data_IF_313996000430
#
_entry.id   IF_313996000430
#
_cell.length_a   1.000
_cell.length_b   1.000
_cell.length_c   1.000
_cell.angle_alpha   90.00
_cell.angle_beta   90.00
_cell.angle_gamma   90.00
#
_symmetry.space_group_name_H-M   'P 1'
#
loop_
_entity.id
_entity.type
_entity.pdbx_description
1 polymer ?
#
# COMPACT_ATOMS: atom_id res chain seq x y z
N UNK A 1 9.01 -7.20 -11.73
CA UNK A 1 9.56 -8.00 -12.29
C UNK A 1 11.05 -8.27 -12.89
N UNK A 2 11.88 -9.12 -12.65
CA UNK A 2 13.62 -8.90 -12.39
C UNK A 2 13.84 -9.95 -13.42
N UNK A 3 15.41 -9.76 -13.56
CA UNK A 3 16.07 -10.59 -14.41
C UNK A 3 15.59 -11.55 -15.60
N UNK A 4 15.19 -10.51 -16.19
CA UNK A 4 14.10 -10.60 -17.60
C UNK A 4 15.81 -10.78 -18.77
N UNK A 5 15.59 -11.70 -19.48
CA UNK A 5 16.82 -11.61 -20.42
C UNK A 5 16.22 -10.05 -21.27
N UNK A 6 18.03 -9.65 -21.77
CA UNK A 6 17.80 -8.61 -22.79
C UNK A 6 16.79 -8.46 -24.22
N UNK A 7 17.20 -9.50 -24.62
CA UNK A 7 16.30 -10.13 -26.19
C UNK A 7 14.61 -9.82 -25.80
N UNK A 8 14.52 -10.22 -24.80
CA UNK A 8 12.78 -10.87 -24.29
C UNK A 8 12.10 -9.31 -24.29
N UNK A 9 11.06 -9.83 -25.48
CA UNK A 9 9.80 -8.34 -25.49
C UNK A 9 9.61 -8.25 -24.73
N UNK A 10 9.04 -6.59 -24.26
CA UNK A 10 7.60 -6.12 -23.22
C UNK A 10 6.30 -7.69 -23.17
N UNK A 11 6.12 -7.77 -24.42
CA UNK A 11 4.70 -8.13 -24.74
C UNK A 11 4.56 -9.72 -24.25
N UNK A 12 5.94 -10.22 -24.36
CA UNK A 12 6.32 -11.84 -23.82
C UNK A 12 6.25 -12.06 -22.45
N UNK A 13 6.91 -11.34 -21.74
CA UNK A 13 6.10 -11.05 -20.14
C UNK A 13 5.18 -10.93 -19.92
N UNK A 14 4.10 -9.87 -20.69
CA UNK A 14 2.83 -9.92 -20.38
C UNK A 14 2.18 -10.52 -20.35
N UNK A 15 2.46 -11.32 -21.37
CA UNK A 15 1.13 -12.71 -21.85
C UNK A 15 1.73 -13.99 -20.65
N UNK A 16 2.76 -14.18 -20.23
CA UNK A 16 2.95 -15.02 -19.18
C UNK A 16 2.90 -14.58 -17.56
N UNK A 17 2.80 -13.11 -17.53
CA UNK A 17 2.30 -12.29 -16.32
C UNK A 17 0.53 -12.43 -15.91
N UNK A 18 -0.04 -12.40 -17.52
CA UNK A 18 -1.41 -12.88 -18.00
C UNK A 18 -2.11 -13.87 -17.83
N UNK A 19 -0.90 -15.15 -17.34
CA UNK A 19 -1.76 -16.46 -16.87
C UNK A 19 -2.47 -16.88 -15.60
N UNK A 20 -1.62 -15.87 -14.44
CA UNK A 20 -2.08 -15.80 -13.17
C UNK A 20 -2.87 -14.81 -12.81
N UNK A 21 -3.14 -14.37 -13.80
CA UNK A 21 -4.61 -12.95 -13.88
C UNK A 21 -4.63 -11.66 -14.96
N UNK A 22 -5.32 -10.92 -14.56
CA UNK A 22 -5.60 -9.79 -15.30
C UNK A 22 -4.41 -8.88 -15.07
N UNK A 23 -3.81 -8.15 -15.90
CA UNK A 23 -3.19 -7.30 -16.27
C UNK A 23 -3.26 -6.00 -15.98
N UNK A 24 -3.23 -4.91 -15.61
CA UNK A 24 -3.96 -3.93 -15.63
C UNK A 24 -2.91 -2.31 -16.73
N UNK A 25 -1.51 -2.87 -15.80
CA UNK A 25 -0.03 -1.87 -16.79
C UNK A 25 0.70 -3.05 -16.43
N UNK A 26 2.00 -3.07 -17.68
CA UNK A 26 3.17 -3.41 -17.63
C UNK A 26 4.37 -2.13 -17.85
N UNK A 27 5.06 -1.88 -17.62
CA UNK A 27 6.10 -1.20 -18.03
C UNK A 27 7.43 -1.77 -17.89
N UNK A 28 8.21 -2.01 -18.85
CA UNK A 28 9.74 -2.30 -18.77
C UNK A 28 10.69 -1.51 -19.42
N UNK A 29 11.44 -1.51 -18.00
CA UNK A 29 12.76 -0.47 -18.13
C UNK A 29 13.68 -0.48 -19.11
N UNK A 30 13.74 0.61 -19.98
CA UNK A 30 14.77 0.62 -20.86
C UNK A 30 16.13 1.47 -20.80
N UNK A 31 17.21 1.32 -20.82
CA UNK A 31 18.21 1.93 -20.73
C UNK A 31 18.13 3.46 -21.98
N UNK A 32 17.92 4.47 -21.57
CA UNK A 32 18.03 5.69 -22.42
C UNK A 32 19.26 6.05 -23.50
N UNK A 33 20.34 5.42 -23.17
CA UNK A 33 21.38 5.58 -23.91
C UNK A 33 22.13 3.96 -25.00
N UNK A 34 22.03 3.46 -24.25
CA UNK A 34 21.82 1.87 -25.21
C UNK A 34 20.43 1.62 -26.08
N UNK A 35 19.56 2.10 -25.52
CA UNK A 35 18.09 1.98 -26.10
C UNK A 35 17.81 0.14 -25.59
N UNK A 36 18.63 -0.36 -24.74
CA UNK A 36 18.70 -1.93 -24.09
C UNK A 36 17.69 -2.11 -23.16
N UNK A 37 17.06 -3.25 -22.85
CA UNK A 37 15.82 -3.36 -21.36
C UNK A 37 16.71 -3.54 -20.72
N UNK A 38 16.90 -3.11 -19.47
CA UNK A 38 17.29 -2.97 -18.06
C UNK A 38 16.94 -4.46 -17.31
N UNK A 39 16.69 -5.50 -18.27
CA UNK A 39 15.92 -6.63 -17.39
C UNK A 39 15.32 -6.58 -16.30
N UNK A 40 14.41 -5.90 -16.40
CA UNK A 40 13.49 -5.33 -15.32
C UNK A 40 12.47 -4.90 -15.49
N UNK A 41 11.09 -4.69 -15.14
CA UNK A 41 10.03 -4.43 -15.28
C UNK A 41 8.58 -4.22 -14.21
N UNK A 42 7.98 -3.03 -14.78
CA UNK A 42 7.04 -3.02 -13.27
C UNK A 42 5.49 -3.59 -14.01
N UNK A 43 4.81 -4.18 -12.99
CA UNK A 43 3.15 -5.15 -13.67
C UNK A 43 2.62 -4.84 -12.06
N UNK A 44 1.58 -4.28 -12.27
CA UNK A 44 0.22 -3.82 -11.82
C UNK A 44 -0.98 -5.07 -12.48
N UNK A 45 -1.70 -5.68 -11.06
CA UNK A 45 -2.48 -6.73 -11.42
C UNK A 45 -3.66 -5.92 -11.07
N UNK A 46 -4.98 -6.20 -11.36
CA UNK A 46 -6.32 -5.90 -11.48
C UNK A 46 -7.05 -6.14 -9.79
N UNK A 47 -5.76 -7.00 -9.18
CA UNK A 47 -6.36 -7.14 -8.01
C UNK A 47 -4.85 -7.73 -6.95
N UNK A 48 -4.59 -7.22 -5.76
CA UNK A 48 -3.84 -7.43 -4.80
C UNK A 48 -3.64 -8.84 -4.26
N UNK A 49 -4.89 -9.69 -4.48
CA UNK A 49 -4.81 -11.07 -4.53
C UNK A 49 -4.15 -11.89 -5.62
N UNK A 50 -4.44 -11.57 -6.50
CA UNK A 50 -3.53 -11.77 -7.96
C UNK A 50 -2.25 -11.72 -7.80
N UNK A 51 -1.85 -10.59 -7.56
CA UNK A 51 -0.19 -10.24 -7.22
C UNK A 51 0.33 -10.77 -6.44
N UNK A 52 -0.15 -11.55 -5.50
CA UNK A 52 0.20 -12.02 -4.02
C UNK A 52 0.18 -13.53 -4.46
N UNK A 53 -0.61 -14.28 -5.36
CA UNK A 53 -0.54 -15.73 -6.34
C UNK A 53 0.42 -15.26 -7.11
N UNK A 54 0.66 -14.34 -7.97
CA UNK A 54 1.80 -14.24 -8.75
C UNK A 54 3.17 -14.69 -8.55
N UNK A 55 3.26 -13.90 -6.92
CA UNK A 55 4.42 -13.92 -6.69
C UNK A 55 5.01 -15.61 -6.12
N UNK A 56 3.62 -15.73 -5.46
CA UNK A 56 3.90 -17.08 -5.18
C UNK A 56 4.00 -18.83 -5.97
N UNK A 57 3.43 -18.36 -6.94
CA UNK A 57 3.00 -19.63 -8.03
C UNK A 57 3.90 -19.12 -8.83
N UNK A 58 3.89 -18.03 -9.97
CA UNK A 58 4.64 -18.04 -10.80
C UNK A 58 6.16 -18.42 -11.10
N UNK A 59 6.29 -19.01 -11.82
CA UNK A 59 8.17 -19.41 -11.93
C UNK A 59 8.02 -19.14 -13.66
N UNK A 60 8.44 -18.16 -14.27
CA UNK A 60 8.86 -17.84 -15.22
C UNK A 60 10.01 -17.83 -15.44
N UNK A 61 10.38 -18.65 -16.90
CA UNK A 61 11.93 -18.75 -16.81
C UNK A 61 12.07 -18.03 -18.42
N UNK A 62 12.96 -17.12 -19.23
CA UNK A 62 13.50 -16.59 -20.17
C UNK A 62 14.88 -17.03 -20.63
N UNK A 63 15.29 -17.53 -21.43
CA UNK A 63 16.70 -18.49 -22.50
C UNK A 63 17.45 -18.62 -21.17
N UNK A 64 16.53 -19.34 -20.26
CA UNK A 64 17.03 -20.80 -19.41
C UNK A 64 17.53 -19.58 -17.95
N UNK A 65 17.04 -18.20 -17.70
CA UNK A 65 17.25 -17.48 -16.48
C UNK A 65 15.70 -17.16 -16.10
N UNK A 66 15.61 -17.96 -14.95
CA UNK A 66 14.60 -17.54 -14.12
C UNK A 66 13.93 -16.11 -13.35
N UNK A 67 13.05 -15.57 -14.00
CA UNK A 67 12.25 -14.29 -13.44
C UNK A 67 12.10 -14.49 -12.09
N UNK A 68 12.57 -13.44 -11.74
CA UNK A 68 12.05 -13.15 -9.79
C UNK A 68 10.95 -12.18 -9.98
N UNK A 69 10.07 -12.66 -9.59
CA UNK A 69 8.79 -11.39 -9.02
C UNK A 69 8.60 -11.03 -7.49
N UNK A 70 8.93 -9.81 -7.03
CA UNK A 70 8.41 -9.24 -6.29
C UNK A 70 7.97 -8.32 -6.26
N UNK A 71 7.45 -7.43 -4.63
CA UNK A 71 6.99 -6.63 -4.54
C UNK A 71 7.93 -5.17 -4.85
N UNK A 72 7.27 -4.33 -5.85
CA UNK A 72 7.49 -2.94 -6.50
C UNK A 72 7.49 -2.39 -4.93
N UNK A 73 8.67 -1.78 -4.04
CA UNK A 73 8.40 -1.18 -3.36
C UNK A 73 8.24 0.03 -3.76
N UNK A 74 7.56 0.93 -3.62
CA UNK A 74 6.17 2.03 -4.23
C UNK A 74 7.48 2.86 -4.50
N UNK A 75 8.05 3.06 -5.48
CA UNK A 75 8.58 4.63 -6.08
C UNK A 75 7.55 5.31 -6.12
N UNK A 76 6.89 5.82 -4.79
CA UNK A 76 6.76 6.82 -4.70
C UNK A 76 7.56 8.19 -4.60
N UNK A 77 7.52 9.51 -5.62
CA UNK A 77 8.67 10.14 -5.60
C UNK A 77 9.08 10.11 -4.65
N UNK A 78 10.09 10.42 -4.06
CA UNK A 78 11.25 10.31 -2.66
C UNK A 78 10.65 11.78 -1.62
N UNK A 79 9.24 12.68 -2.11
CA UNK A 79 8.45 13.16 -1.32
C UNK A 79 7.52 12.91 -0.04
N UNK A 80 7.33 11.42 -0.67
CA UNK A 80 6.43 10.53 0.59
C UNK A 80 7.64 9.22 0.71
N UNK A 81 8.41 9.25 1.29
CA UNK A 81 9.58 8.61 1.98
C UNK A 81 9.31 8.64 3.56
N UNK A 82 9.12 9.90 4.07
CA UNK A 82 8.91 9.94 5.21
C UNK A 82 7.72 9.60 6.07
N UNK A 83 7.46 8.26 5.73
CA UNK A 83 6.19 7.95 6.78
C UNK A 83 6.40 6.38 7.12
N UNK A 84 7.27 6.14 7.09
CA UNK A 84 7.26 4.96 8.71
C UNK A 84 6.00 5.86 9.66
N UNK A 85 4.85 4.99 9.84
CA UNK A 85 4.45 5.61 11.12
C UNK A 85 4.82 6.25 11.84
N UNK A 86 5.11 7.79 11.98
CA UNK A 86 5.92 8.17 12.86
C UNK A 86 4.95 7.91 14.43
N UNK A 87 5.18 7.49 15.06
CA UNK A 87 4.57 7.19 16.39
C UNK A 87 4.11 8.88 16.80
N UNK A 88 2.84 8.52 17.21
CA UNK A 88 1.99 9.39 17.96
C UNK A 88 2.86 10.41 18.79
N UNK A 89 3.32 11.35 18.53
CA UNK A 89 3.76 12.57 19.41
C UNK A 89 2.78 13.00 20.38
N UNK A 90 2.82 12.09 21.13
CA UNK A 90 2.07 12.69 23.04
C UNK A 90 2.45 14.03 22.61
N UNK A 91 3.20 14.76 22.95
CA UNK A 91 3.40 16.28 22.82
C UNK A 91 2.22 16.49 22.38
N UNK A 92 2.19 16.16 20.95
CA UNK A 92 1.20 17.05 20.24
C UNK A 92 -0.22 16.96 20.68
N UNK A 93 -0.30 15.88 21.41
CA UNK A 93 -1.75 15.48 22.34
C UNK A 93 -1.78 16.38 23.32
N UNK A 94 -1.24 16.21 23.96
CA UNK A 94 -1.11 17.05 25.23
C UNK A 94 -0.77 18.36 25.34
N UNK A 95 -0.33 18.85 24.23
CA UNK A 95 -0.17 20.83 23.78
C UNK A 95 -1.82 20.99 22.72
N UNK A 96 -2.58 20.02 22.38
CA UNK A 96 -3.85 20.42 22.14
C UNK A 96 -4.62 20.01 23.46
N UNK A 97 -4.56 19.19 23.94
CA UNK A 97 -5.78 19.46 25.31
C UNK A 97 -5.54 20.44 26.07
N UNK A 98 -3.84 21.13 26.06
CA UNK A 98 -3.75 21.88 27.28
C UNK A 98 -4.50 23.86 26.41
N UNK A 99 -4.59 23.16 25.45
CA UNK A 99 -5.26 24.61 24.46
C UNK A 99 -7.05 24.27 24.93
N UNK A 100 -7.55 23.40 25.34
CA UNK A 100 -8.68 22.90 25.91
C UNK A 100 -8.82 23.59 27.13
N UNK A 101 -10.08 24.53 27.65
CA UNK A 101 -10.38 25.20 28.95
C UNK A 101 -10.60 23.63 29.75
N UNK A 102 -9.84 23.74 30.53
CA UNK A 102 -9.94 22.39 31.53
C UNK A 102 -11.09 22.57 32.25
N UNK A 103 -11.76 23.64 32.63
CA UNK A 103 -13.22 23.65 33.37
C UNK A 103 -14.41 23.58 32.05
N UNK A 104 -14.38 23.63 30.69
CA UNK A 104 -14.99 23.28 29.68
C UNK A 104 -15.07 21.69 29.36
N UNK A 105 -13.81 20.92 29.50
CA UNK A 105 -13.38 19.46 29.34
C UNK A 105 -13.61 19.12 30.53
N UNK A 106 -13.81 19.14 31.51
CA UNK A 106 -14.46 18.55 33.28
C UNK A 106 -15.77 18.57 32.93
N UNK A 107 -16.62 19.42 32.48
CA UNK A 107 -17.93 19.78 31.67
C UNK A 107 -18.29 18.51 31.00
N UNK A 108 -17.88 18.70 29.99
CA UNK A 108 -18.15 17.40 29.19
C UNK A 108 -18.06 16.17 29.43
N UNK A 109 -16.52 15.73 30.19
CA UNK A 109 -16.67 14.80 30.78
C UNK A 109 -17.48 14.21 31.97
N UNK A 110 -18.18 15.29 32.78
CA UNK A 110 -19.43 14.87 33.70
C UNK A 110 -20.41 14.50 32.88
N UNK A 111 -20.69 15.16 31.81
CA UNK A 111 -21.99 15.52 30.86
C UNK A 111 -21.88 13.69 30.27
N UNK A 112 -21.02 13.05 29.97
CA UNK A 112 -20.49 11.86 29.09
C UNK A 112 -21.01 10.72 30.40
N UNK A 113 -20.36 11.35 31.57
CA UNK A 113 -20.25 10.32 32.87
C UNK A 113 -21.96 9.66 33.25
N UNK A 114 -22.62 11.32 33.32
CA UNK A 114 -23.91 11.24 33.77
C UNK A 114 -24.80 10.91 32.90
N UNK A 115 -24.91 10.62 31.02
CA UNK A 115 -25.50 10.34 30.81
C UNK A 115 -25.20 8.72 30.68
N UNK A 116 -23.98 8.00 30.41
CA UNK A 116 -23.72 6.70 30.67
C UNK A 116 -24.26 5.89 32.15
N UNK A 117 -24.59 6.37 32.81
CA UNK A 117 -24.92 5.93 34.21
C UNK A 117 -26.41 6.78 34.00
N UNK A 118 -27.58 7.73 33.31
CA UNK A 118 -28.59 7.94 33.55
C UNK A 118 -29.57 7.18 32.04
N UNK A 119 -28.69 7.31 31.13
CA UNK A 119 -29.43 6.38 30.14
C UNK A 119 -28.93 5.64 29.43
N UNK A 120 -28.35 4.54 29.67
CA UNK A 120 -27.44 4.01 28.84
C UNK A 120 -27.57 3.43 27.41
N UNK A 121 -29.04 3.06 26.85
CA UNK A 121 -29.71 2.44 26.18
C UNK A 121 -29.66 3.61 24.62
N UNK A 122 -29.06 5.22 24.71
CA UNK A 122 -28.92 5.97 24.08
C UNK A 122 -27.50 6.22 23.17
N UNK A 123 -26.94 5.39 23.69
CA UNK A 123 -24.96 4.74 23.48
C UNK A 123 -24.77 4.12 22.53
N UNK A 124 -26.42 3.24 22.17
CA UNK A 124 -26.35 2.02 21.40
C UNK A 124 -27.06 2.96 20.43
N UNK A 125 -27.74 3.58 19.64
CA UNK A 125 -28.54 3.81 18.72
C UNK A 125 -28.12 4.59 17.30
N UNK A 126 -26.22 4.77 17.83
CA UNK A 126 -25.41 5.59 16.62
C UNK A 126 -24.53 4.68 15.52
N UNK A 127 -24.89 3.62 15.30
CA UNK A 127 -24.17 2.72 14.57
C UNK A 127 -24.94 2.28 13.27
N UNK A 128 -24.95 2.72 12.47
CA UNK A 128 -25.78 2.19 11.34
C UNK A 128 -24.59 1.01 10.98
N UNK A 129 -24.94 -0.06 10.43
CA UNK A 129 -24.33 -1.28 10.15
C UNK A 129 -23.58 -1.09 8.76
#
# INVERSE_FOLDING_TARGET
VGNIDFDVPEQKVVEELSTVGKVVSFRMMYDKNTGKSKGYGFCEYESPLVAETAMKTLKIQFNGRPVKINYAENDLPSRIRDSAPKPLQVDNIIRALDTFDKDNLKEVIDFCKKMAVDQPSQLRSSAPW
#
